data_IF_960899333319
#
_entry.id   IF_960899333319
#
_cell.length_a   1.000
_cell.length_b   1.000
_cell.length_c   1.000
_cell.angle_alpha   90.00
_cell.angle_beta   90.00
_cell.angle_gamma   90.00
#
_symmetry.space_group_name_H-M   'P 1'
#
loop_
_entity.id
_entity.type
_entity.pdbx_description
1 polymer ?
#
# COMPACT_ATOMS: atom_id res chain seq x y z
N UNK A 1 8.90 -15.07 -37.90
CA UNK A 1 7.86 -13.58 -37.35
C UNK A 1 7.82 -13.28 -35.92
N UNK A 2 9.25 -12.45 -35.74
CA UNK A 2 9.08 -11.70 -34.34
C UNK A 2 7.97 -11.33 -33.68
N UNK A 3 7.64 -12.20 -32.52
CA UNK A 3 6.42 -11.38 -31.98
C UNK A 3 5.89 -9.80 -32.13
N UNK A 4 7.30 -9.14 -32.06
CA UNK A 4 6.79 -7.25 -32.27
C UNK A 4 6.49 -6.86 -33.28
N UNK A 5 6.48 -7.97 -34.66
CA UNK A 5 6.18 -8.06 -35.94
C UNK A 5 4.73 -8.21 -35.93
N UNK A 6 3.89 -9.08 -34.89
CA UNK A 6 2.64 -9.66 -34.34
C UNK A 6 1.89 -8.85 -34.31
N UNK A 7 2.86 -8.55 -32.95
CA UNK A 7 1.75 -7.02 -32.33
C UNK A 7 1.85 -5.63 -33.08
N UNK A 8 2.71 -5.17 -33.90
CA UNK A 8 2.81 -4.04 -34.74
C UNK A 8 1.80 -4.14 -36.14
N UNK A 9 1.71 -6.02 -36.67
CA UNK A 9 0.88 -5.43 -37.58
C UNK A 9 -0.49 -5.84 -36.47
N UNK A 10 -1.24 -6.31 -35.44
CA UNK A 10 -2.33 -5.87 -34.55
C UNK A 10 -2.72 -4.99 -34.29
N UNK A 11 -1.49 -3.96 -34.43
CA UNK A 11 -2.24 -2.26 -34.18
C UNK A 11 -2.33 -1.81 -35.43
N UNK A 12 -1.19 -2.22 -36.55
CA UNK A 12 -1.68 -1.48 -37.64
C UNK A 12 -2.60 -1.92 -38.75
N UNK A 13 -2.74 -3.43 -38.29
CA UNK A 13 -3.76 -3.44 -39.67
C UNK A 13 -5.40 -3.64 -38.58
N UNK A 14 -5.71 -3.37 -37.63
CA UNK A 14 -6.79 -3.61 -36.93
C UNK A 14 -7.07 -2.08 -36.44
N UNK A 15 -8.52 -1.88 -36.33
CA UNK A 15 -8.88 -1.16 -35.72
C UNK A 15 -9.20 -1.10 -33.94
N UNK A 16 -7.82 -1.73 -33.10
CA UNK A 16 -7.76 -2.06 -31.98
C UNK A 16 -8.52 -0.68 -30.80
N UNK A 17 -8.68 0.65 -31.12
CA UNK A 17 -8.91 1.35 -30.29
C UNK A 17 -10.38 1.34 -29.98
N UNK A 18 -11.23 1.26 -31.30
CA UNK A 18 -12.52 0.42 -31.03
C UNK A 18 -13.02 -0.40 -30.71
N UNK A 19 -12.56 -1.55 -30.88
CA UNK A 19 -11.99 -2.76 -29.81
C UNK A 19 -12.12 -2.84 -28.12
N UNK A 20 -11.05 -1.56 -27.85
CA UNK A 20 -11.03 -1.26 -26.90
C UNK A 20 -12.15 -0.63 -26.30
N UNK A 21 -12.33 0.70 -26.80
CA UNK A 21 -13.55 1.49 -26.39
C UNK A 21 -14.94 0.26 -26.37
N UNK A 22 -15.44 -0.31 -27.20
CA UNK A 22 -16.03 -1.21 -26.99
C UNK A 22 -16.64 -2.30 -25.54
N UNK A 23 -14.86 -2.89 -25.78
CA UNK A 23 -14.81 -3.50 -24.46
C UNK A 23 -15.14 -2.85 -23.15
N UNK A 24 -14.08 -1.00 -23.03
CA UNK A 24 -14.43 -0.79 -22.01
C UNK A 24 -16.06 -0.34 -21.47
N UNK A 25 -16.93 -0.02 -22.73
CA UNK A 25 -17.95 -0.02 -22.05
C UNK A 25 -18.89 -1.26 -21.82
N UNK A 26 -18.97 -2.49 -22.29
CA UNK A 26 -19.29 -3.29 -22.53
C UNK A 26 -19.36 -3.94 -20.57
N UNK A 27 -17.69 -3.51 -20.48
CA UNK A 27 -17.04 -4.20 -19.10
C UNK A 27 -17.86 -3.17 -17.60
N UNK A 28 -17.67 -1.76 -18.22
CA UNK A 28 -18.40 -0.68 -17.43
C UNK A 28 -19.47 -0.88 -16.70
N UNK A 29 -20.53 -1.25 -18.10
CA UNK A 29 -22.13 -1.19 -18.11
C UNK A 29 -22.46 -1.40 -16.50
N UNK A 30 -23.45 -0.07 -16.34
CA UNK A 30 -24.18 -0.41 -14.99
C UNK A 30 -24.85 -1.58 -14.81
N UNK A 31 -25.91 -2.28 -14.02
CA UNK A 31 -26.91 -2.69 -13.81
C UNK A 31 -28.12 -1.80 -14.52
N UNK A 32 -28.71 -1.89 -15.08
CA UNK A 32 -30.45 -0.44 -15.05
C UNK A 32 -31.03 -1.81 -16.12
N UNK A 33 -32.36 -1.19 -15.47
CA UNK A 33 -33.54 -1.80 -15.94
C UNK A 33 -34.30 -0.91 -17.12
N UNK A 34 -33.31 -0.08 -17.77
CA UNK A 34 -33.81 0.60 -19.21
C UNK A 34 -33.79 -0.17 -20.22
N UNK A 35 -34.88 -0.79 -21.02
CA UNK A 35 -34.85 -1.41 -22.47
C UNK A 35 -33.46 -0.27 -23.11
N UNK A 36 -33.68 0.71 -23.36
CA UNK A 36 -32.89 1.54 -24.43
C UNK A 36 -31.27 1.24 -24.20
N UNK A 37 -31.18 1.00 -22.73
CA UNK A 37 -29.70 1.09 -22.45
C UNK A 37 -29.28 -0.24 -22.72
N UNK A 38 -30.31 -1.78 -22.50
CA UNK A 38 -29.64 -2.84 -22.31
C UNK A 38 -29.45 -2.90 -23.82
N UNK A 39 -30.63 -2.30 -24.76
CA UNK A 39 -30.68 -2.75 -26.49
C UNK A 39 -29.34 -1.95 -26.88
N UNK A 40 -28.75 -0.94 -26.52
CA UNK A 40 -27.24 -0.14 -27.02
C UNK A 40 -26.28 -1.55 -26.36
N UNK A 41 -26.53 -2.04 -24.66
CA UNK A 41 -25.35 -2.59 -24.12
C UNK A 41 -25.41 -3.74 -25.14
N UNK A 42 -26.07 -4.50 -25.66
CA UNK A 42 -26.28 -5.68 -26.82
C UNK A 42 -25.53 -5.18 -28.31
N UNK A 43 -26.11 -4.09 -28.83
CA UNK A 43 -25.61 -4.00 -30.24
C UNK A 43 -23.82 -3.79 -29.66
N UNK A 44 -23.41 -3.32 -28.52
CA UNK A 44 -21.89 -2.85 -28.10
C UNK A 44 -21.26 -4.58 -27.60
N UNK A 45 -22.31 -4.98 -27.44
CA UNK A 45 -21.26 -7.00 -26.69
C UNK A 45 -21.44 -7.44 -28.46
N UNK A 46 -22.29 -7.27 -29.42
CA UNK A 46 -21.70 -8.06 -30.85
C UNK A 46 -20.99 -7.15 -31.83
N UNK A 47 -21.29 -5.93 -31.67
CA UNK A 47 -19.93 -5.05 -32.75
C UNK A 47 -18.67 -5.46 -31.64
N UNK A 48 -18.29 -6.06 -30.88
CA UNK A 48 -17.07 -6.27 -29.55
C UNK A 48 -16.50 -7.61 -30.21
N UNK A 49 -17.65 -7.98 -30.63
CA UNK A 49 -17.61 -9.89 -30.60
C UNK A 49 -17.20 -9.96 -32.36
N UNK A 50 -17.76 -9.28 -33.30
CA UNK A 50 -17.58 -9.30 -34.44
C UNK A 50 -16.19 -8.88 -34.93
N UNK A 51 -15.51 -7.94 -33.96
CA UNK A 51 -14.07 -7.23 -34.24
C UNK A 51 -12.98 -8.16 -33.52
N UNK A 52 -13.45 -8.61 -32.34
CA UNK A 52 -12.61 -9.84 -31.74
C UNK A 52 -12.59 -10.71 -32.46
N UNK A 53 -13.49 -11.48 -33.33
CA UNK A 53 -13.61 -12.33 -34.43
C UNK A 53 -12.81 -12.20 -35.46
N UNK A 54 -12.78 -11.19 -36.23
CA UNK A 54 -11.73 -10.55 -36.89
C UNK A 54 -10.27 -10.65 -36.60
N UNK A 55 -9.90 -10.14 -35.61
CA UNK A 55 -8.29 -10.33 -34.98
C UNK A 55 -8.45 -11.64 -34.77
N UNK A 56 -9.10 -12.77 -34.18
CA UNK A 56 -8.94 -14.00 -33.68
C UNK A 56 -8.22 -15.06 -35.05
N UNK A 57 -8.93 -14.82 -36.08
CA UNK A 57 -9.15 -15.24 -37.88
C UNK A 57 -7.52 -14.76 -38.56
N UNK A 58 -7.07 -13.09 -38.31
CA UNK A 58 -6.14 -13.05 -38.56
C UNK A 58 -4.47 -13.84 -37.90
N UNK A 59 -4.79 -14.27 -37.15
CA UNK A 59 -3.44 -14.82 -36.11
C UNK A 59 -3.37 -16.39 -35.75
N UNK A 60 -2.39 -17.38 -35.69
CA UNK A 60 -2.26 -18.30 -35.31
C UNK A 60 -2.54 -18.26 -34.23
N UNK A 61 -2.55 -17.41 -32.81
CA UNK A 61 -2.81 -16.90 -31.32
C UNK A 61 -3.93 -16.47 -31.28
N UNK A 62 -4.88 -16.07 -32.52
CA UNK A 62 -5.86 -15.50 -32.27
C UNK A 62 -6.65 -15.02 -31.02
N UNK A 63 -6.99 -15.46 -29.96
CA UNK A 63 -7.47 -15.74 -28.56
C UNK A 63 -6.69 -14.39 -28.00
N UNK A 64 -5.39 -14.88 -27.59
CA UNK A 64 -4.11 -14.30 -26.95
C UNK A 64 -4.41 -12.86 -27.75
N UNK A 65 -4.02 -12.36 -29.07
CA UNK A 65 -4.06 -11.21 -29.73
C UNK A 65 -5.56 -10.78 -29.38
N UNK A 66 -6.40 -11.18 -29.54
CA UNK A 66 -7.47 -10.39 -29.52
C UNK A 66 -8.13 -9.87 -28.16
N UNK A 67 -7.58 -10.82 -26.55
CA UNK A 67 -7.62 -10.11 -25.80
C UNK A 67 -6.56 -9.10 -25.18
N UNK A 68 -5.29 -9.08 -26.16
CA UNK A 68 -4.43 -7.85 -26.08
C UNK A 68 -4.89 -6.88 -26.48
N UNK A 69 -5.36 -6.83 -27.47
CA UNK A 69 -6.33 -5.52 -28.24
C UNK A 69 -7.31 -4.99 -27.71
N UNK A 70 -8.06 -5.73 -26.86
CA UNK A 70 -9.34 -5.48 -25.94
C UNK A 70 -8.66 -4.46 -25.15
N UNK A 71 -7.69 -4.60 -24.43
CA UNK A 71 -7.11 -3.82 -22.94
C UNK A 71 -6.15 -3.23 -23.69
N UNK A 72 -5.05 -3.96 -24.03
CA UNK A 72 -4.12 -2.79 -24.21
C UNK A 72 -4.11 -1.92 -25.15
N UNK A 73 -3.64 -0.77 -25.31
CA UNK A 73 -3.20 0.00 -26.33
C UNK A 73 -1.75 -0.20 -27.07
N UNK A 74 -1.37 0.52 -28.11
CA UNK A 74 -0.09 -0.11 -29.17
C UNK A 74 0.90 0.20 -27.98
N UNK A 75 1.23 1.07 -27.21
CA UNK A 75 2.25 1.43 -26.39
C UNK A 75 2.31 0.66 -25.02
N UNK A 76 1.11 -0.06 -24.54
CA UNK A 76 1.36 -0.58 -23.60
C UNK A 76 1.55 -1.82 -23.70
N UNK A 77 0.92 -2.33 -24.94
CA UNK A 77 1.89 -3.99 -25.41
C UNK A 77 2.75 -4.28 -25.77
N UNK A 78 3.61 -2.61 -26.33
CA UNK A 78 4.78 -3.12 -26.62
C UNK A 78 6.01 -3.26 -25.08
N UNK A 79 5.45 -2.24 -24.17
CA UNK A 79 5.58 -2.16 -23.00
C UNK A 79 6.21 -3.57 -22.16
N UNK A 80 4.89 -4.51 -22.69
CA UNK A 80 4.33 -5.80 -22.50
C UNK A 80 5.72 -6.58 -22.88
N UNK A 81 5.78 -6.50 -24.36
CA UNK A 81 6.66 -7.28 -25.03
C UNK A 81 8.02 -7.18 -24.59
N UNK A 82 8.61 -6.02 -24.12
CA UNK A 82 9.72 -5.47 -23.77
C UNK A 82 10.11 -5.93 -22.17
N UNK A 83 9.35 -5.85 -21.31
CA UNK A 83 9.01 -6.82 -19.95
C UNK A 83 9.14 -8.44 -20.62
N UNK A 84 8.48 -9.22 -21.49
CA UNK A 84 8.08 -9.90 -21.60
C UNK A 84 9.89 -10.89 -22.49
N UNK A 85 10.63 -9.74 -22.73
CA UNK A 85 11.80 -10.27 -23.59
C UNK A 85 12.85 -10.20 -22.50
N UNK A 86 12.57 -8.95 -21.24
CA UNK A 86 13.38 -9.03 -20.05
C UNK A 86 13.52 -10.22 -19.37
N UNK A 87 12.17 -10.54 -18.70
CA UNK A 87 11.82 -11.30 -17.63
C UNK A 87 11.24 -12.85 -17.69
N UNK A 88 10.85 -12.68 -19.43
CA UNK A 88 9.91 -14.16 -19.79
C UNK A 88 9.08 -14.52 -18.25
N UNK A 89 8.67 -13.91 -17.94
CA UNK A 89 7.74 -14.44 -16.47
C UNK A 89 6.34 -13.67 -16.70
N UNK A 90 5.28 -14.26 -16.31
CA UNK A 90 3.74 -13.66 -16.41
C UNK A 90 3.80 -13.28 -14.71
N UNK A 91 3.37 -11.91 -13.77
CA UNK A 91 3.14 -11.81 -13.06
C UNK A 91 1.82 -12.44 -12.51
N UNK A 92 2.61 -13.26 -11.05
CA UNK A 92 1.32 -14.20 -10.38
C UNK A 92 0.83 -13.54 -8.97
N UNK A 93 0.91 -12.16 -9.01
CA UNK A 93 0.73 -11.89 -7.74
C UNK A 93 0.66 -10.34 -8.02
N UNK A 94 -0.60 -9.49 -7.05
CA UNK A 94 -0.78 -8.05 -7.25
C UNK A 94 -0.47 -7.59 -5.81
N UNK A 95 0.82 -6.80 -5.36
CA UNK A 95 0.65 -6.13 -4.09
C UNK A 95 0.46 -4.50 -4.36
N UNK A 96 -0.66 -4.29 -3.91
CA UNK A 96 -1.10 -2.69 -3.98
C UNK A 96 -1.45 -2.07 -2.75
N UNK A 97 -0.45 -0.63 -3.05
CA UNK A 97 -1.37 0.59 -2.01
C UNK A 97 -2.71 1.02 -2.42
N UNK A 98 -3.50 1.76 -1.70
CA UNK A 98 -4.65 2.18 -1.77
C UNK A 98 -5.12 3.79 -1.83
N UNK A 99 -4.27 4.38 -1.10
CA UNK A 99 -4.51 5.91 -1.14
C UNK A 99 -3.20 6.49 -1.53
N UNK A 100 -3.59 7.46 -2.42
CA UNK A 100 -2.64 7.80 -3.56
C UNK A 100 -2.24 7.00 -4.54
N UNK A 101 -2.55 5.80 -4.74
CA UNK A 101 -1.68 4.58 -5.55
C UNK A 101 -3.16 4.51 -6.35
N UNK A 102 -3.77 3.50 -6.02
CA UNK A 102 -5.41 3.07 -6.70
C UNK A 102 -6.48 4.01 -6.96
N UNK A 103 -5.91 4.92 -5.26
CA UNK A 103 -7.41 6.32 -5.27
C UNK A 103 -6.61 7.50 -5.27
N UNK A 104 -6.97 8.04 -5.65
CA UNK A 104 -6.40 10.10 -5.22
C UNK A 104 -7.42 10.82 -5.29
N UNK A 105 -7.16 11.71 -3.49
CA UNK A 105 -7.75 12.90 -3.26
C UNK A 105 -7.95 14.11 -4.89
N UNK A 106 -7.06 14.03 -5.34
CA UNK A 106 -7.04 14.98 -6.19
C UNK A 106 -7.29 14.73 -7.65
N UNK A 107 -7.62 13.10 -7.74
CA UNK A 107 -8.03 13.27 -9.36
C UNK A 107 -9.42 12.04 -9.32
N UNK A 108 -9.53 11.16 -8.46
CA UNK A 108 -11.10 10.28 -8.16
C UNK A 108 -11.84 10.70 -6.83
N UNK A 109 -11.71 11.38 -6.06
CA UNK A 109 -12.20 12.02 -5.04
C UNK A 109 -12.22 10.67 -4.24
N UNK A 110 -11.07 10.46 -4.02
CA UNK A 110 -10.79 8.96 -2.77
C UNK A 110 -11.49 7.69 -3.25
N UNK A 111 -11.60 7.87 -4.55
CA UNK A 111 -12.86 6.20 -5.12
C UNK A 111 -11.65 5.52 -5.72
N UNK A 112 -11.56 4.58 -5.94
CA UNK A 112 -11.02 3.66 -7.07
C UNK A 112 -11.94 3.89 -8.17
N UNK A 113 -10.88 4.57 -9.30
CA UNK A 113 -11.51 4.54 -10.69
C UNK A 113 -12.53 2.71 -11.22
N UNK A 114 -13.75 3.34 -11.61
CA UNK A 114 -14.51 1.41 -11.64
C UNK A 114 -13.55 0.57 -12.99
N UNK A 115 -13.25 1.18 -13.53
CA UNK A 115 -12.13 0.52 -14.82
C UNK A 115 -11.04 -0.44 -14.13
N UNK A 116 -10.52 0.17 -13.07
CA UNK A 116 -9.11 -0.12 -12.15
C UNK A 116 -10.18 -1.59 -11.13
N UNK A 117 -11.15 -1.38 -10.82
CA UNK A 117 -11.67 -2.63 -10.06
C UNK A 117 -12.18 -3.63 -11.22
N UNK A 118 -12.50 -3.32 -11.92
CA UNK A 118 -12.76 -4.01 -13.20
C UNK A 118 -11.55 -5.07 -13.69
N UNK A 119 -10.69 -4.19 -13.69
CA UNK A 119 -9.51 -5.27 -14.22
C UNK A 119 -8.81 -5.57 -12.76
N UNK A 120 -8.90 -5.45 -11.73
CA UNK A 120 -8.84 -6.25 -10.56
C UNK A 120 -9.38 -7.76 -10.19
N UNK A 121 -10.89 -7.55 -10.68
CA UNK A 121 -11.31 -8.41 -10.61
C UNK A 121 -11.56 -9.76 -11.43
N UNK A 122 -10.84 -9.22 -12.70
CA UNK A 122 -10.00 -9.97 -13.97
C UNK A 122 -8.94 -10.70 -13.33
N UNK A 123 -8.16 -9.84 -12.99
CA UNK A 123 -6.89 -10.73 -12.15
C UNK A 123 -7.38 -11.45 -11.26
N UNK A 124 -8.20 -11.50 -10.32
CA UNK A 124 -8.47 -12.47 -9.49
C UNK A 124 -9.17 -13.80 -10.36
N UNK A 125 -10.15 -13.46 -11.08
CA UNK A 125 -10.95 -14.35 -11.63
C UNK A 125 -9.84 -14.86 -12.71
N UNK A 126 -8.59 -14.98 -13.47
CA UNK A 126 -7.88 -15.19 -14.27
C UNK A 126 -6.63 -16.34 -12.82
N UNK A 127 -7.12 -16.15 -11.65
CA UNK A 127 -6.44 -16.89 -10.43
C UNK A 127 -5.05 -16.11 -9.69
N UNK A 128 -5.02 -14.94 -10.21
CA UNK A 128 -3.61 -14.09 -9.34
C UNK A 128 -4.42 -13.64 -8.53
N UNK A 129 -3.89 -13.59 -7.03
CA UNK A 129 -4.09 -13.39 -5.85
C UNK A 129 -3.77 -11.82 -5.75
N UNK A 130 -4.60 -11.34 -5.03
CA UNK A 130 -4.54 -9.77 -4.58
C UNK A 130 -3.91 -9.22 -2.92
N UNK A 131 -2.97 -8.74 -2.82
CA UNK A 131 -2.56 -8.25 -1.45
C UNK A 131 -2.61 -6.53 -2.00
N UNK A 132 -3.69 -6.13 -0.81
CA UNK A 132 -4.01 -4.73 -0.43
C UNK A 132 -2.93 -4.55 0.76
N UNK A 133 -1.87 -3.63 0.83
CA UNK A 133 -1.12 -3.58 1.58
C UNK A 133 -0.89 -1.77 1.82
N UNK A 134 -1.32 -1.64 3.01
CA UNK A 134 -1.77 0.01 3.27
C UNK A 134 -1.28 0.10 5.23
N UNK A 135 -1.29 1.75 5.16
CA UNK A 135 -0.97 1.93 6.43
C UNK A 135 -2.41 2.03 6.89
N UNK A 136 -3.55 2.08 6.86
CA UNK A 136 -4.78 2.12 7.19
C UNK A 136 -4.88 1.00 8.20
N UNK A 137 -6.36 1.10 9.43
CA UNK A 137 -7.02 -0.14 9.80
C UNK A 137 -7.48 -1.10 9.04
N UNK A 138 -7.22 -2.43 9.89
CA UNK A 138 -7.73 -3.68 8.97
C UNK A 138 -9.20 -3.48 9.25
N UNK A 139 -10.20 -2.29 9.69
CA UNK A 139 -11.74 -2.42 9.40
C UNK A 139 -11.43 -1.51 8.51
N UNK A 140 -11.18 -0.75 8.11
CA UNK A 140 -11.36 0.49 7.15
C UNK A 140 -10.84 -0.26 6.16
N UNK A 141 -9.88 -0.54 5.70
CA UNK A 141 -9.55 -1.02 4.45
C UNK A 141 -10.15 -2.10 3.83
N UNK A 142 -11.11 -3.34 5.02
CA UNK A 142 -11.83 -4.20 4.95
C UNK A 142 -13.06 -3.83 4.08
N UNK A 143 -13.73 -2.68 5.00
CA UNK A 143 -14.67 -1.81 4.52
C UNK A 143 -14.96 -1.37 3.16
N UNK A 144 -13.69 -1.02 2.94
CA UNK A 144 -13.44 -0.49 1.54
C UNK A 144 -13.25 -1.13 0.57
N UNK A 145 -12.59 -2.24 0.95
CA UNK A 145 -12.52 -3.27 -0.48
C UNK A 145 -13.82 -4.14 -0.58
N UNK A 146 -14.75 -4.23 0.77
CA UNK A 146 -15.71 -4.89 0.27
C UNK A 146 -16.70 -3.88 -0.36
N UNK A 147 -16.37 -2.52 -0.06
CA UNK A 147 -17.47 -1.81 -1.48
C UNK A 147 -16.67 -1.80 -3.08
N UNK A 148 -15.84 -1.73 -2.82
CA UNK A 148 -14.91 -1.56 -4.24
C UNK A 148 -14.99 -2.86 -4.86
N UNK A 149 -14.64 -4.29 -4.33
CA UNK A 149 -14.26 -5.32 -5.24
C UNK A 149 -15.36 -6.30 -4.40
N UNK A 150 -16.03 -6.00 -3.62
CA UNK A 150 -17.10 -6.43 -3.69
C UNK A 150 -16.82 -7.98 -2.72
N UNK A 151 -18.07 -8.19 -1.67
CA UNK A 151 -18.00 -9.31 -0.40
C UNK A 151 -17.44 -10.56 -1.13
N UNK A 152 -16.99 -11.32 -2.34
CA UNK A 152 -16.91 -12.34 -2.69
C UNK A 152 -15.25 -12.35 -2.99
N UNK A 153 -15.15 -11.48 -3.91
CA UNK A 153 -13.69 -10.86 -3.91
C UNK A 153 -12.76 -11.34 -2.67
N UNK A 154 -12.88 -10.42 -1.57
CA UNK A 154 -12.69 -10.33 -0.33
C UNK A 154 -12.52 -11.48 0.33
N UNK A 155 -13.61 -12.13 0.48
CA UNK A 155 -13.61 -13.34 1.17
C UNK A 155 -13.17 -14.48 0.25
N UNK A 156 -12.49 -14.55 -0.74
CA UNK A 156 -12.38 -15.66 -1.47
C UNK A 156 -11.46 -16.82 -1.51
N UNK A 157 -10.59 -16.26 -0.51
CA UNK A 157 -8.98 -17.09 -0.03
C UNK A 157 -8.20 -16.23 -0.59
N UNK A 158 -8.07 -15.78 -2.02
CA UNK A 158 -6.79 -15.75 -3.02
C UNK A 158 -6.88 -13.57 -2.54
N UNK A 159 -7.56 -12.81 -2.03
CA UNK A 159 -7.12 -11.71 -1.13
C UNK A 159 -6.86 -11.72 -0.12
N UNK A 160 -5.56 -10.95 0.27
CA UNK A 160 -5.30 -11.10 1.44
C UNK A 160 -4.71 -9.27 1.45
N UNK A 161 -5.04 -8.83 3.48
CA UNK A 161 -4.78 -7.83 3.36
C UNK A 161 -3.42 -7.44 4.83
N UNK A 162 -2.95 -6.52 4.28
CA UNK A 162 -1.50 -6.22 5.53
C UNK A 162 -1.98 -4.21 5.60
N UNK A 163 -2.03 -4.21 7.02
CA UNK A 163 -2.74 -3.67 7.24
C UNK A 163 -1.89 -2.95 8.32
N UNK A 164 -1.77 -1.56 8.68
CA UNK A 164 -1.19 -0.70 9.60
C UNK A 164 0.44 -0.73 9.45
N UNK A 165 0.50 -0.80 7.73
CA UNK A 165 1.98 -0.75 7.49
C UNK A 165 2.71 -2.08 7.94
N UNK A 166 1.97 -3.04 8.07
CA UNK A 166 2.55 -4.97 8.22
C UNK A 166 2.60 -5.09 9.46
N UNK A 167 1.73 -4.06 10.49
CA UNK A 167 1.12 -4.56 11.96
C UNK A 167 0.55 -5.93 11.68
N UNK A 168 -0.11 -6.87 10.94
CA UNK A 168 -0.86 -7.89 10.78
C UNK A 168 -1.21 -7.91 9.35
N UNK A 169 -1.89 -9.52 8.49
CA UNK A 169 -1.54 -9.85 8.28
C UNK A 169 -3.71 -10.58 7.78
N UNK A 170 -4.42 -9.77 7.42
CA UNK A 170 -6.10 -10.53 7.24
C UNK A 170 -6.13 -11.36 5.94
N UNK A 171 -6.21 -12.80 5.84
CA UNK A 171 -6.60 -13.31 4.46
C UNK A 171 -7.60 -14.47 4.79
N UNK A 172 -8.78 -13.73 4.63
CA UNK A 172 -9.78 -14.34 4.62
C UNK A 172 -10.20 -15.82 4.33
N UNK A 173 -10.44 -17.31 5.06
CA UNK A 173 -10.25 -18.56 4.53
C UNK A 173 -9.56 -19.23 4.76
N UNK A 174 -8.52 -18.65 5.22
CA UNK A 174 -7.49 -19.53 5.93
C UNK A 174 -7.01 -20.13 7.23
N UNK A 175 -8.36 -20.35 7.79
CA UNK A 175 -8.25 -21.04 8.81
C UNK A 175 -7.70 -20.21 10.10
N UNK A 176 -6.89 -21.17 10.22
CA UNK A 176 -6.10 -20.07 11.54
C UNK A 176 -5.18 -19.24 11.33
N UNK A 177 -5.03 -19.10 10.13
CA UNK A 177 -4.00 -18.96 9.19
C UNK A 177 -4.67 -17.23 8.79
N UNK A 178 -5.98 -16.68 8.82
CA UNK A 178 -6.76 -16.16 8.47
C UNK A 178 -6.49 -14.77 8.91
N UNK A 179 -6.17 -14.63 10.48
CA UNK A 179 -5.73 -13.31 11.03
C UNK A 179 -4.31 -13.50 11.75
N UNK A 180 -2.98 -12.86 11.25
CA UNK A 180 -1.98 -13.17 11.20
C UNK A 180 -1.26 -11.75 12.23
N UNK A 181 -1.00 -11.71 13.59
CA UNK A 181 -0.45 -10.57 14.46
C UNK A 181 0.37 -10.79 14.21
N UNK A 182 1.33 -9.87 13.40
CA UNK A 182 3.09 -10.18 13.33
C UNK A 182 3.69 -9.22 14.33
N UNK A 183 2.87 -8.41 15.15
CA UNK A 183 3.46 -8.03 16.42
C UNK A 183 3.76 -9.35 17.28
N UNK A 184 3.10 -10.53 17.43
CA UNK A 184 3.35 -11.76 18.14
C UNK A 184 4.63 -12.21 18.27
N UNK A 185 5.37 -12.01 17.32
CA UNK A 185 6.55 -12.54 16.37
C UNK A 185 7.43 -11.60 17.51
N UNK A 186 7.59 -10.29 17.77
CA UNK A 186 8.45 -9.35 18.34
C UNK A 186 9.39 -10.01 19.66
N UNK A 187 9.88 -9.52 19.93
CA UNK A 187 10.85 -9.95 21.30
C UNK A 187 9.85 -9.30 22.07
N UNK A 188 9.78 -10.23 23.26
CA UNK A 188 9.69 -9.71 24.69
C UNK A 188 9.27 -8.75 25.54
N UNK A 189 10.26 -7.87 25.16
CA UNK A 189 10.90 -6.48 25.49
C UNK A 189 10.24 -5.30 25.07
N UNK A 190 10.14 -5.47 23.29
CA UNK A 190 9.06 -4.55 22.41
C UNK A 190 7.96 -4.63 23.31
N UNK A 191 6.88 -5.97 22.91
CA UNK A 191 5.79 -6.24 23.65
C UNK A 191 5.32 -5.06 24.66
N UNK A 192 6.13 -5.79 25.64
CA UNK A 192 5.90 -5.63 27.21
C UNK A 192 6.06 -3.71 27.03
N UNK A 193 6.99 -2.98 26.37
CA UNK A 193 6.94 -1.70 25.88
C UNK A 193 6.00 -0.78 25.34
N UNK A 194 4.79 -1.83 24.75
CA UNK A 194 3.95 -0.96 23.59
C UNK A 194 2.88 -1.35 24.61
N UNK A 195 2.51 -2.46 24.85
CA UNK A 195 1.66 -2.82 26.53
C UNK A 195 1.80 -1.92 27.23
N UNK A 196 2.64 -1.61 27.94
CA UNK A 196 2.77 -0.19 29.01
C UNK A 196 2.38 0.73 28.61
N UNK A 197 2.92 1.36 27.28
CA UNK A 197 1.90 2.90 26.92
C UNK A 197 0.68 2.26 26.88
N UNK A 198 0.57 1.68 25.93
CA UNK A 198 -1.01 1.27 25.60
C UNK A 198 -2.23 1.55 26.85
N UNK A 199 -1.79 0.68 27.65
CA UNK A 199 -2.03 0.57 28.98
C UNK A 199 -2.51 1.96 29.77
N UNK A 200 -1.55 2.89 29.50
CA UNK A 200 -1.69 4.11 30.31
C UNK A 200 -1.97 5.64 29.49
N UNK A 201 -1.76 5.21 28.25
CA UNK A 201 -1.57 6.29 27.47
C UNK A 201 -3.46 7.71 27.57
N UNK A 202 -4.47 6.77 27.46
CA UNK A 202 -5.42 7.93 28.53
C UNK A 202 -6.01 7.71 29.59
N UNK A 203 -5.35 6.74 30.80
CA UNK A 203 -5.75 6.79 31.94
C UNK A 203 -4.34 8.17 32.47
N UNK A 204 -3.69 7.98 32.14
CA UNK A 204 -2.36 8.75 32.34
C UNK A 204 -2.45 10.34 31.70
N UNK A 205 -2.80 10.41 30.93
CA UNK A 205 -3.31 11.72 30.13
C UNK A 205 -3.43 12.92 30.76
N UNK A 206 -2.99 13.98 30.81
CA UNK A 206 -3.64 15.32 31.38
C UNK A 206 -5.03 15.39 30.79
N UNK A 207 -5.51 16.37 31.77
CA UNK A 207 -7.20 16.90 31.27
C UNK A 207 -7.08 16.83 29.70
N UNK A 208 -6.82 17.92 29.73
CA UNK A 208 -6.61 18.77 28.07
C UNK A 208 -6.47 17.33 26.81
N UNK A 209 -5.51 16.56 27.32
CA UNK A 209 -5.48 15.45 26.36
C UNK A 209 -6.17 14.41 26.15
N UNK A 210 -6.93 14.38 27.26
CA UNK A 210 -7.89 12.80 27.83
C UNK A 210 -9.03 13.36 27.25
N UNK A 211 -9.81 14.88 27.00
CA UNK A 211 -10.71 15.46 26.50
C UNK A 211 -10.43 15.84 24.72
N UNK A 212 -9.29 15.83 24.47
CA UNK A 212 -8.79 16.84 23.41
C UNK A 212 -8.43 15.81 22.21
N UNK A 213 -8.31 14.40 22.67
CA UNK A 213 -7.51 13.29 21.48
C UNK A 213 -8.66 12.19 21.78
N UNK A 214 -8.30 11.24 21.17
CA UNK A 214 -8.90 9.88 21.46
C UNK A 214 -7.97 8.96 20.77
N UNK A 215 -7.41 7.80 20.85
CA UNK A 215 -7.15 6.82 20.13
C UNK A 215 -7.52 6.46 18.86
N UNK A 216 -6.85 5.98 18.32
CA UNK A 216 -6.88 4.98 16.98
C UNK A 216 -7.28 3.85 16.77
N UNK A 217 -8.01 2.88 16.86
CA UNK A 217 -8.40 1.68 16.93
C UNK A 217 -7.53 0.82 15.97
N UNK A 218 -6.24 0.92 16.30
CA UNK A 218 -4.70 0.12 15.77
C UNK A 218 -4.69 -1.24 16.62
N UNK A 219 -4.35 -2.20 16.01
CA UNK A 219 -3.89 -3.78 16.64
C UNK A 219 -3.03 -3.47 17.67
N UNK A 220 -1.16 -2.86 16.98
CA UNK A 220 -0.57 -2.76 17.89
C UNK A 220 -0.06 -1.08 17.98
N UNK A 221 -0.11 -0.31 17.52
CA UNK A 221 0.79 0.97 16.97
C UNK A 221 -0.33 1.50 18.25
N UNK A 222 0.42 3.02 18.51
CA UNK A 222 -0.39 3.67 19.78
C UNK A 222 -0.84 5.10 19.23
N UNK A 223 -1.46 5.23 18.58
CA UNK A 223 -1.71 6.75 17.95
C UNK A 223 -3.05 7.39 18.70
N UNK A 224 -2.02 8.71 18.75
CA UNK A 224 -3.09 9.65 19.26
C UNK A 224 -3.60 10.61 18.17
N UNK A 225 -4.95 10.74 17.81
CA UNK A 225 -5.75 11.63 17.10
C UNK A 225 -6.75 12.30 17.75
N UNK A 226 -6.77 14.35 17.23
CA UNK A 226 -7.26 15.26 17.94
C UNK A 226 -8.97 14.59 17.72
N UNK A 227 -9.76 15.82 18.86
CA UNK A 227 -11.40 15.65 18.55
C UNK A 227 -11.55 16.93 17.92
N UNK A 228 -10.76 17.38 17.27
CA UNK A 228 -10.68 18.54 16.83
C UNK A 228 -10.58 18.32 14.95
N UNK A 229 -11.06 19.08 14.13
CA UNK A 229 -10.55 19.18 12.52
C UNK A 229 -9.46 18.96 12.20
N UNK A 230 -8.88 17.99 11.63
CA UNK A 230 -7.51 17.56 11.21
C UNK A 230 -6.90 19.16 10.32
N UNK A 231 -5.89 19.75 10.82
CA UNK A 231 -5.30 20.94 9.89
C UNK A 231 -5.74 22.07 10.85
N UNK A 232 -6.25 22.04 11.62
CA UNK A 232 -7.13 23.31 12.62
C UNK A 232 -6.03 23.66 13.57
N UNK A 233 -5.66 24.83 13.76
CA UNK A 233 -4.86 25.53 14.61
C UNK A 233 -5.03 24.37 16.35
N UNK A 234 -6.20 24.02 16.69
CA UNK A 234 -6.74 23.54 17.81
C UNK A 234 -6.02 21.87 18.08
N UNK A 235 -6.11 21.46 16.70
CA UNK A 235 -5.79 19.72 16.51
C UNK A 235 -4.51 20.28 16.45
N UNK A 236 -3.25 20.91 15.95
CA UNK A 236 -1.81 21.46 16.12
C UNK A 236 -1.58 21.43 17.69
N UNK A 237 -2.23 22.63 18.58
CA UNK A 237 -1.77 22.27 19.93
C UNK A 237 -2.43 21.51 20.94
N UNK A 238 -3.33 20.31 20.05
CA UNK A 238 -3.56 19.06 21.33
C UNK A 238 -2.48 18.02 20.56
N UNK A 239 -2.22 17.90 19.30
CA UNK A 239 -1.01 17.30 19.30
C UNK A 239 0.70 17.24 19.57
N UNK A 240 0.83 18.59 19.32
CA UNK A 240 1.88 19.45 19.72
C UNK A 240 2.06 18.57 21.54
N UNK A 241 1.04 18.76 22.25
CA UNK A 241 1.04 18.39 23.96
C UNK A 241 1.18 16.91 23.52
N UNK A 242 0.54 16.03 23.12
CA UNK A 242 0.36 14.91 22.73
C UNK A 242 1.61 14.07 22.50
N UNK A 243 2.13 14.75 21.74
CA UNK A 243 3.96 14.28 21.13
C UNK A 243 4.78 14.18 22.34
N UNK A 244 4.79 15.32 23.37
CA UNK A 244 5.79 15.62 24.88
C UNK A 244 5.26 14.81 25.17
N UNK A 245 3.98 14.25 25.49
CA UNK A 245 3.67 13.23 26.68
C UNK A 245 3.58 11.79 26.13
N UNK A 246 3.55 11.48 24.28
CA UNK A 246 3.59 9.93 24.18
C UNK A 246 5.01 9.84 24.56
N UNK A 247 6.29 10.83 24.47
CA UNK A 247 7.56 10.60 24.16
C UNK A 247 8.00 10.06 25.69
N UNK A 248 7.53 11.01 26.52
CA UNK A 248 7.39 11.24 28.29
C UNK A 248 6.93 9.34 28.52
N UNK A 249 5.95 9.29 28.02
CA UNK A 249 5.34 7.80 28.60
C UNK A 249 6.34 6.73 27.75
N UNK A 250 6.31 6.77 26.67
CA UNK A 250 7.50 6.20 26.16
C UNK A 250 9.05 5.62 26.54
N UNK A 251 9.55 7.02 27.49
CA UNK A 251 10.25 7.06 27.75
C UNK A 251 10.41 6.40 29.12
N UNK A 252 9.33 6.46 29.87
CA UNK A 252 9.05 5.95 31.62
C UNK A 252 8.86 3.63 30.80
N UNK A 253 8.20 3.52 30.15
CA UNK A 253 8.39 2.53 29.40
C UNK A 253 9.60 1.36 29.30
N UNK A 254 10.13 1.81 28.43
CA UNK A 254 11.73 1.72 28.00
C UNK A 254 12.96 1.96 29.26
N UNK A 255 12.90 2.82 30.53
CA UNK A 255 13.09 2.52 31.68
C UNK A 255 12.68 1.77 32.16
N UNK A 256 11.24 1.38 32.57
CA UNK A 256 11.44 0.14 32.56
C UNK A 256 11.48 -1.42 32.70
N UNK A 257 11.40 -1.36 30.95
CA UNK A 257 11.77 -2.92 30.40
C UNK A 257 13.45 -2.85 30.55
N UNK A 258 14.29 -2.06 30.48
CA UNK A 258 15.65 -2.20 30.66
C UNK A 258 16.15 -2.15 32.48
N UNK A 259 14.96 -1.92 32.83
CA UNK A 259 15.61 -1.86 34.53
C UNK A 259 16.33 -0.77 35.06
N UNK A 260 16.07 0.30 34.05
CA UNK A 260 17.20 1.78 34.60
C UNK A 260 16.56 2.77 35.87
N UNK A 261 17.25 3.43 36.39
CA UNK A 261 16.89 4.15 37.22
C UNK A 261 16.45 5.62 36.62
N UNK A 262 15.69 6.46 36.94
CA UNK A 262 14.93 7.71 36.13
C UNK A 262 15.43 8.60 36.08
N UNK A 263 17.39 8.36 36.37
CA UNK A 263 18.28 9.07 35.34
C UNK A 263 19.54 8.12 35.42
N UNK A 264 19.47 8.35 33.90
CA UNK A 264 20.75 7.60 33.27
C UNK A 264 21.92 8.67 32.78
N UNK A 265 23.42 8.09 33.65
CA UNK A 265 24.42 9.12 32.26
C UNK A 265 24.22 10.81 33.44
N UNK A 266 23.10 11.02 34.67
CA UNK A 266 23.54 12.34 34.93
C UNK A 266 22.11 12.73 34.49
N UNK A 267 21.45 12.01 33.59
CA UNK A 267 20.24 12.94 32.68
C UNK A 267 19.10 11.98 32.67
N UNK A 268 17.86 12.94 33.17
CA UNK A 268 16.23 11.77 32.66
C UNK A 268 16.35 10.97 31.94
N UNK A 269 15.89 9.97 31.97
CA UNK A 269 15.39 9.24 30.54
C UNK A 269 14.59 9.54 29.73
N UNK A 270 13.60 10.84 29.75
CA UNK A 270 12.71 11.20 29.16
C UNK A 270 13.64 11.92 28.14
N UNK A 271 14.97 13.32 28.71
CA UNK A 271 15.52 13.73 28.05
C UNK A 271 16.43 13.27 27.12
N UNK A 272 16.95 12.30 27.36
CA UNK A 272 17.35 11.12 26.08
C UNK A 272 16.87 10.77 25.12
N UNK A 273 15.96 10.29 25.43
CA UNK A 273 14.53 10.27 24.40
C UNK A 273 13.91 10.71 23.51
N UNK A 274 13.70 12.32 24.42
CA UNK A 274 13.16 13.59 22.87
C UNK A 274 14.32 13.61 21.92
N UNK A 275 15.73 13.94 23.15
CA UNK A 275 17.05 14.32 22.38
C UNK A 275 17.18 13.45 20.76
N UNK A 276 16.90 11.64 21.51
CA UNK A 276 17.32 10.98 19.83
C UNK A 276 16.04 10.97 19.04
N UNK A 277 15.03 11.45 19.34
CA UNK A 277 13.51 11.51 18.35
C UNK A 277 13.62 12.59 17.65
N UNK A 278 14.80 14.07 18.43
CA UNK A 278 14.66 15.16 17.94
C UNK A 278 15.68 15.42 16.70
N UNK A 279 17.02 14.11 17.06
CA UNK A 279 17.71 14.39 16.03
C UNK A 279 17.23 13.89 14.75
N UNK A 280 16.26 12.53 14.86
CA UNK A 280 15.80 11.74 13.63
C UNK A 280 14.90 12.89 12.84
N UNK A 281 13.90 13.61 13.29
CA UNK A 281 12.56 14.17 13.26
C UNK A 281 12.79 15.51 13.45
N UNK A 282 13.02 16.53 12.66
CA UNK A 282 13.41 18.20 12.65
C UNK A 282 11.88 18.38 12.56
N UNK A 283 10.77 17.93 12.36
CA UNK A 283 9.32 18.52 13.12
C UNK A 283 9.12 17.99 14.34
N UNK A 284 9.44 16.94 14.87
CA UNK A 284 9.74 16.26 16.25
C UNK A 284 10.33 17.72 17.07
N UNK A 285 11.14 17.74 16.90
CA UNK A 285 12.54 18.64 16.84
C UNK A 285 11.83 20.22 17.39
N UNK A 286 11.18 20.67 16.15
CA UNK A 286 10.34 21.55 16.46
C UNK A 286 9.15 21.86 17.32
N UNK A 287 8.79 20.91 17.50
CA UNK A 287 7.66 20.54 18.43
C UNK A 287 8.15 20.82 20.15
N UNK A 288 9.12 20.21 20.27
CA UNK A 288 9.91 20.52 21.69
C UNK A 288 10.45 21.59 21.86
N UNK A 289 11.29 22.38 20.95
CA UNK A 289 11.63 23.50 20.93
C UNK A 289 10.47 24.52 21.55
N UNK A 290 9.46 24.79 20.59
CA UNK A 290 7.98 25.31 20.69
C UNK A 290 7.69 24.60 22.06
N UNK A 291 7.02 24.09 22.65
CA UNK A 291 6.73 23.31 23.96
C UNK A 291 7.66 23.78 25.11
N UNK A 292 9.25 24.17 24.74
CA UNK A 292 10.42 24.26 25.88
C UNK A 292 10.69 23.30 26.53
N UNK A 293 10.61 22.05 26.19
CA UNK A 293 11.06 21.19 26.67
C UNK A 293 12.19 20.15 25.57
N UNK A 294 12.70 20.88 25.02
CA UNK A 294 13.99 20.19 24.10
C UNK A 294 15.47 20.24 25.13
N UNK A 295 15.94 18.92 25.10
CA UNK A 295 16.66 18.82 25.92
C UNK A 295 17.97 19.54 24.99
N UNK A 296 19.17 20.12 26.39
CA UNK A 296 20.06 20.66 25.65
C UNK A 296 21.50 19.47 25.75
N UNK A 297 20.84 18.18 24.86
CA UNK A 297 21.72 17.01 24.75
C UNK A 297 22.04 16.52 23.41
N UNK A 298 23.25 15.76 23.23
CA UNK A 298 23.60 15.38 21.72
C UNK A 298 23.36 13.89 21.70
N UNK A 299 22.29 13.72 20.72
CA UNK A 299 22.07 12.52 20.37
C UNK A 299 22.30 11.07 20.11
N UNK A 300 24.07 11.58 19.58
CA UNK A 300 25.02 10.34 19.64
C UNK A 300 25.63 10.06 21.11
N UNK A 301 25.37 10.76 21.81
CA UNK A 301 25.44 10.99 23.27
C UNK A 301 24.59 9.81 24.25
N UNK A 302 23.39 9.59 23.37
CA UNK A 302 22.58 8.67 24.16
C UNK A 302 22.96 6.86 24.88
N UNK A 303 22.91 6.73 25.85
CA UNK A 303 23.32 5.73 26.28
C UNK A 303 23.13 4.34 26.13
N UNK A 304 23.80 3.72 25.34
CA UNK A 304 23.73 2.03 24.32
C UNK A 304 22.73 1.45 24.63
N UNK A 305 22.32 1.07 25.77
CA UNK A 305 21.36 0.64 26.55
C UNK A 305 19.82 0.97 26.10
N UNK A 306 19.83 2.08 26.07
CA UNK A 306 18.40 3.03 26.23
C UNK A 306 18.38 2.95 24.12
N UNK A 307 19.90 3.68 23.44
CA UNK A 307 19.83 3.90 22.12
C UNK A 307 19.06 1.88 21.73
N UNK A 308 19.14 0.94 21.95
CA UNK A 308 19.37 -0.19 21.30
C UNK A 308 17.95 -0.77 21.17
N UNK A 309 17.36 0.19 22.58
CA UNK A 309 15.74 -0.02 22.61
C UNK A 309 15.07 1.17 21.25
N UNK A 310 15.15 1.90 21.56
CA UNK A 310 14.80 3.24 20.98
C UNK A 310 15.09 3.46 19.27
N UNK A 311 15.91 2.48 19.27
CA UNK A 311 16.45 1.93 17.37
C UNK A 311 15.58 1.28 16.86
N UNK A 312 14.24 0.42 17.59
CA UNK A 312 13.32 -0.15 17.58
C UNK A 312 11.90 0.18 17.27
N UNK A 313 11.45 1.57 18.02
CA UNK A 313 10.49 2.21 18.31
C UNK A 313 10.37 3.81 17.29
N UNK A 314 9.95 3.46 16.31
CA UNK A 314 9.20 4.57 15.23
C UNK A 314 8.53 5.55 16.29
N UNK A 315 8.60 6.98 16.27
CA UNK A 315 7.84 8.05 16.32
C UNK A 315 7.64 8.71 14.88
N UNK A 316 5.82 9.09 15.22
CA UNK A 316 5.59 9.68 13.68
C UNK A 316 4.90 10.18 14.34
N UNK A 317 5.31 11.78 13.45
CA UNK A 317 4.45 13.52 14.03
C UNK A 317 4.04 13.63 12.88
N UNK A 318 2.53 13.91 12.88
CA UNK A 318 1.52 14.19 11.62
C UNK A 318 1.13 15.88 12.50
N UNK A 319 1.66 16.87 11.71
CA UNK A 319 1.13 18.11 11.93
C UNK A 319 -0.36 18.27 12.21
N UNK A 320 -1.38 18.40 12.92
CA UNK A 320 -2.22 18.76 13.51
C UNK A 320 -2.95 17.52 13.31
N UNK A 321 -2.75 16.24 12.83
CA UNK A 321 -3.65 15.34 12.77
C UNK A 321 -2.78 13.95 13.68
N UNK A 322 -2.26 13.70 13.87
CA UNK A 322 -1.44 12.79 14.97
C UNK A 322 -0.01 12.54 15.62
N UNK A 323 0.14 11.81 16.67
CA UNK A 323 0.80 11.53 17.00
C UNK A 323 1.29 9.95 16.88
N UNK A 324 1.69 9.17 16.62
CA UNK A 324 2.11 7.64 16.67
C UNK A 324 3.19 7.08 17.07
N UNK A 325 3.32 6.10 17.98
CA UNK A 325 4.35 5.27 18.57
C UNK A 325 4.12 3.72 17.74
N UNK A 326 5.02 3.37 17.13
CA UNK A 326 4.79 1.96 16.17
C UNK A 326 7.06 1.17 16.07
N UNK A 327 6.55 0.25 15.63
CA UNK A 327 8.04 -1.31 16.14
C UNK A 327 8.60 -0.84 14.14
N UNK A 328 9.45 -0.49 14.17
CA UNK A 328 10.21 -0.22 13.24
C UNK A 328 10.65 -1.91 12.84
N UNK A 329 10.30 -2.82 13.37
CA UNK A 329 10.96 -3.95 12.82
C UNK A 329 9.07 -4.95 12.35
N UNK A 330 8.26 -3.77 12.13
CA UNK A 330 7.23 -4.26 11.82
C UNK A 330 6.88 -3.01 10.48
N UNK A 331 7.16 -3.85 8.85
CA UNK A 331 6.81 -2.76 7.74
C UNK A 331 6.10 -3.54 6.73
N UNK A 332 6.15 -3.24 5.73
CA UNK A 332 5.32 -3.80 4.59
C UNK A 332 5.73 -4.98 4.57
N UNK A 333 7.05 -4.86 3.82
CA UNK A 333 7.81 -5.57 3.08
C UNK A 333 7.45 -7.31 4.21
N UNK A 334 7.76 -7.17 5.60
CA UNK A 334 7.36 -8.11 6.51
C UNK A 334 6.01 -8.79 6.04
N UNK A 335 5.26 -7.81 6.34
CA UNK A 335 3.93 -7.89 6.00
C UNK A 335 3.37 -8.46 4.85
N UNK A 336 3.94 -8.44 3.71
CA UNK A 336 4.05 -8.83 2.26
C UNK A 336 4.45 -10.37 2.07
N UNK A 337 5.46 -10.75 2.83
CA UNK A 337 6.06 -11.88 2.82
C UNK A 337 5.56 -13.17 3.53
N UNK A 338 4.52 -12.53 4.78
CA UNK A 338 3.84 -13.21 5.62
C UNK A 338 2.29 -13.49 4.19
N UNK A 339 1.88 -12.26 4.11
CA UNK A 339 0.44 -12.30 2.67
C UNK A 339 1.40 -13.65 1.85
N UNK A 340 2.25 -13.37 1.46
CA UNK A 340 2.27 -14.58 0.30
C UNK A 340 2.55 -16.01 0.90
N UNK A 341 3.64 -15.92 1.78
CA UNK A 341 3.26 -17.09 2.62
C UNK A 341 1.91 -18.11 3.16
N UNK A 342 1.28 -17.28 2.96
CA UNK A 342 -0.51 -17.50 3.52
C UNK A 342 -1.16 -17.94 2.21
N UNK A 343 -0.62 -17.42 1.31
CA UNK A 343 -1.37 -17.33 -0.33
C UNK A 343 -0.54 -19.00 -0.98
N UNK A 344 0.23 -19.59 -0.44
CA UNK A 344 1.26 -20.27 -0.64
C UNK A 344 1.91 -19.86 -1.90
N UNK A 345 2.50 -18.86 -2.32
CA UNK A 345 3.42 -18.32 -3.31
C UNK A 345 4.53 -18.12 -2.60
N UNK A 346 5.61 -19.34 -3.00
CA UNK A 346 6.35 -19.41 -3.17
C UNK A 346 7.83 -18.71 -3.99
N UNK A 347 7.60 -18.54 -5.08
CA UNK A 347 8.02 -17.81 -6.37
C UNK A 347 6.99 -16.61 -6.43
N UNK A 348 7.04 -15.69 -6.11
CA UNK A 348 6.78 -14.69 -6.41
C UNK A 348 7.12 -14.29 -7.40
N UNK A 349 6.01 -13.57 -8.93
CA UNK A 349 6.36 -12.46 -9.74
C UNK A 349 5.56 -11.50 -9.63
N UNK A 350 5.66 -10.27 -8.53
CA UNK A 350 5.14 -9.68 -8.15
C UNK A 350 4.67 -8.45 -9.33
N UNK A 351 3.59 -8.09 -9.35
CA UNK A 351 3.47 -6.44 -9.51
C UNK A 351 3.34 -5.58 -8.02
N UNK A 352 4.22 -4.67 -7.78
CA UNK A 352 4.24 -3.77 -6.62
C UNK A 352 3.62 -2.40 -6.96
N UNK A 353 2.70 -1.62 -6.77
CA UNK A 353 2.04 -0.92 -6.48
C UNK A 353 2.10 0.09 -5.74
N UNK A 354 2.79 1.62 -5.58
CA UNK A 354 2.75 2.40 -4.48
C UNK A 354 3.18 3.58 -5.05
N UNK A 355 2.94 5.07 -3.75
CA UNK A 355 3.62 5.84 -3.79
C UNK A 355 4.59 6.43 -2.85
N UNK A 356 4.45 5.97 -1.73
CA UNK A 356 5.43 6.74 -0.30
C UNK A 356 6.96 5.73 -0.49
N UNK A 357 7.15 6.16 0.59
CA UNK A 357 8.28 5.81 1.02
C UNK A 357 8.10 4.54 1.79
N UNK A 358 7.42 3.63 2.36
CA UNK A 358 6.85 2.48 2.50
C UNK A 358 6.78 1.36 2.09
N UNK A 359 6.03 1.68 0.52
CA UNK A 359 6.26 0.88 -0.73
C UNK A 359 7.59 1.16 -1.38
N UNK A 360 8.13 1.63 -1.37
CA UNK A 360 9.61 1.88 -2.25
C UNK A 360 10.41 0.84 -1.26
N UNK A 361 10.89 0.22 -0.03
CA UNK A 361 11.00 -0.60 0.94
C UNK A 361 10.00 -1.91 -0.16
N UNK A 362 8.84 -2.09 -0.55
CA UNK A 362 8.62 -2.90 -1.19
C UNK A 362 9.17 -3.36 -2.23
N UNK A 363 8.99 -2.31 -3.28
CA UNK A 363 10.21 -2.27 -4.37
C UNK A 363 11.21 -2.76 -4.88
N UNK A 364 12.39 -2.15 -3.67
CA UNK A 364 13.65 -2.90 -3.26
C UNK A 364 13.94 -3.73 -3.35
N UNK A 365 12.48 -4.46 -2.22
CA UNK A 365 12.92 -5.92 -1.63
C UNK A 365 12.65 -7.05 -3.08
N UNK A 366 11.44 -6.33 -4.07
CA UNK A 366 10.95 -7.40 -5.07
C UNK A 366 12.31 -7.36 -5.71
N UNK A 367 13.35 -6.33 -6.21
CA UNK A 367 13.91 -5.92 -7.26
C UNK A 367 15.30 -6.55 -6.80
N UNK A 368 15.75 -6.58 -5.28
CA UNK A 368 17.04 -6.98 -5.02
C UNK A 368 16.66 -8.86 -5.10
N UNK A 369 15.67 -9.54 -5.05
CA UNK A 369 14.55 -11.06 -5.29
C UNK A 369 14.55 -11.11 -6.45
N UNK A 370 14.67 -10.66 -7.79
CA UNK A 370 14.40 -10.67 -9.07
C UNK A 370 12.63 -11.17 -8.95
N UNK A 371 12.09 -10.70 -8.12
CA UNK A 371 10.47 -11.40 -7.72
C UNK A 371 9.26 -9.98 -8.11
N UNK A 372 9.48 -9.75 -9.02
CA UNK A 372 8.37 -8.69 -9.62
C UNK A 372 9.10 -7.19 -10.68
N UNK A 373 7.59 -6.69 -10.72
CA UNK A 373 8.38 -5.11 -11.08
C UNK A 373 7.19 -3.89 -10.51
N UNK A 374 7.57 -3.17 -10.50
CA UNK A 374 7.50 -1.99 -9.47
C UNK A 374 6.94 -0.64 -10.39
N UNK A 375 5.84 -0.57 -9.74
CA UNK A 375 5.24 0.76 -10.57
C UNK A 375 4.99 1.92 -9.57
N UNK A 376 4.62 3.23 -10.22
CA UNK A 376 4.48 4.30 -9.11
C UNK A 376 3.47 5.46 -9.81
N UNK A 377 2.51 6.11 -9.42
CA UNK A 377 1.78 7.60 -10.07
C UNK A 377 2.88 8.36 -9.90
N UNK A 378 2.78 9.10 -11.14
CA UNK A 378 4.03 10.69 -11.43
C UNK A 378 3.78 11.41 -9.66
N UNK A 379 3.28 11.07 -9.02
CA UNK A 379 3.16 12.53 -8.06
C UNK A 379 3.55 11.74 -6.32
N UNK A 380 4.49 10.53 -6.54
CA UNK A 380 5.11 9.49 -5.77
C UNK A 380 5.98 10.18 -4.59
N UNK A 381 6.37 10.03 -3.65
CA UNK A 381 7.96 10.33 -3.66
C UNK A 381 8.62 10.69 -4.36
N UNK A 382 9.85 11.59 -4.45
CA UNK A 382 11.15 11.67 -5.46
C UNK A 382 11.66 10.65 -5.40
N UNK A 383 12.16 9.57 -3.88
CA UNK A 383 12.48 8.52 -4.04
C UNK A 383 11.96 7.37 -4.90
N UNK A 384 10.83 7.65 -4.19
CA UNK A 384 9.90 5.88 -5.34
C UNK A 384 9.71 5.99 -6.77
N UNK A 385 9.41 7.27 -7.17
CA UNK A 385 9.44 7.78 -8.23
C UNK A 385 10.98 7.66 -9.32
N UNK A 386 11.83 7.92 -8.42
CA UNK A 386 13.00 7.86 -9.23
C UNK A 386 13.54 6.34 -9.72
N UNK A 387 13.39 5.32 -8.08
CA UNK A 387 13.30 3.79 -8.23
C UNK A 387 12.73 3.36 -9.47
N UNK A 388 11.64 3.59 -9.67
CA UNK A 388 10.67 3.21 -10.82
C UNK A 388 11.03 3.58 -12.53
N UNK A 389 11.66 5.15 -12.55
CA UNK A 389 12.56 5.60 -13.71
C UNK A 389 13.36 4.74 -14.35
N UNK A 390 14.31 4.01 -12.99
CA UNK A 390 15.68 3.39 -13.00
C UNK A 390 15.44 2.04 -13.34
N UNK A 391 14.57 1.27 -13.39
CA UNK A 391 14.02 0.24 -13.24
C UNK A 391 13.34 -0.53 -14.68
N UNK A 392 11.85 -0.05 -14.25
CA UNK A 392 10.77 -0.67 -15.62
C UNK A 392 10.18 0.35 -16.30
N UNK A 393 10.18 1.63 -15.78
CA UNK A 393 9.76 3.15 -16.23
C UNK A 393 7.84 2.68 -15.91
N UNK A 394 7.49 2.15 -15.50
CA UNK A 394 6.09 1.87 -15.51
C UNK A 394 4.93 3.10 -14.21
N UNK A 395 5.67 4.21 -14.92
CA UNK A 395 4.70 5.43 -14.15
C UNK A 395 3.36 5.53 -14.93
N UNK A 396 2.44 6.25 -14.20
CA UNK A 396 0.98 6.34 -14.44
C UNK A 396 0.79 8.14 -14.00
N UNK A 397 -0.35 8.30 -14.38
CA UNK A 397 -1.26 9.50 -14.14
C UNK A 397 -1.89 9.14 -12.96
N UNK A 398 -2.49 10.13 -12.15
CA UNK A 398 -3.51 10.03 -11.24
C UNK A 398 -4.68 9.82 -11.54
N UNK A 399 -5.04 8.61 -10.66
CA UNK A 399 -6.55 7.48 -11.22
C UNK A 399 -6.22 7.16 -12.34
N UNK A 400 -4.64 6.76 -13.02
CA UNK A 400 -4.96 5.73 -14.20
C UNK A 400 -4.10 4.92 -13.82
N UNK A 401 -4.19 4.13 -12.70
CA UNK A 401 -3.09 3.03 -12.20
C UNK A 401 -3.94 1.95 -13.12
N UNK A 402 -5.38 1.81 -13.68
CA UNK A 402 -5.58 1.26 -14.55
C UNK A 402 -4.57 1.07 -16.11
N UNK A 403 -3.53 2.02 -16.66
CA UNK A 403 -2.84 1.31 -17.14
C UNK A 403 -1.54 0.31 -16.88
N UNK A 404 -1.17 0.84 -15.88
CA UNK A 404 -0.13 -0.61 -15.85
C UNK A 404 -0.68 -2.02 -15.42
N UNK A 405 -2.09 -1.73 -15.22
CA UNK A 405 -2.78 -3.28 -14.71
C UNK A 405 -2.97 -3.77 -16.38
N UNK A 406 -2.93 -3.09 -17.26
CA UNK A 406 -3.73 -3.54 -18.61
C UNK A 406 -2.24 -3.75 -19.00
N UNK A 407 -1.43 -2.90 -19.14
CA UNK A 407 0.19 -3.62 -19.56
C UNK A 407 0.30 -5.20 -18.91
N UNK A 408 0.40 -5.01 -17.45
CA UNK A 408 0.62 -6.03 -17.08
C UNK A 408 -0.24 -7.75 -17.49
N UNK A 409 -1.51 -7.05 -17.86
CA UNK A 409 -2.63 -8.12 -18.33
C UNK A 409 -1.97 -8.58 -19.95
N UNK A 410 -1.59 -7.64 -20.64
CA UNK A 410 -0.76 -8.11 -21.70
C UNK A 410 0.36 -8.97 -21.87
N UNK A 411 1.06 -8.40 -20.75
CA UNK A 411 2.36 -9.64 -20.65
C UNK A 411 1.78 -11.15 -20.08
N UNK A 412 0.99 -11.11 -18.98
CA UNK A 412 0.58 -12.16 -18.83
C UNK A 412 0.12 -12.83 -20.01
N UNK A 413 -0.53 -11.96 -21.11
CA UNK A 413 -1.01 -12.61 -21.94
C UNK A 413 -0.16 -13.49 -22.87
N UNK A 414 0.92 -12.59 -23.43
CA UNK A 414 2.14 -12.74 -24.26
C UNK A 414 2.95 -14.21 -23.94
N UNK A 415 2.78 -13.72 -22.63
CA UNK A 415 4.30 -15.03 -21.73
C UNK A 415 3.79 -16.15 -22.09
N UNK A 416 2.19 -16.96 -22.17
CA UNK A 416 1.53 -17.87 -22.30
C UNK A 416 1.94 -18.48 -24.06
N UNK A 417 2.40 -17.48 -24.91
CA UNK A 417 2.85 -18.09 -25.79
C UNK A 417 4.63 -18.71 -26.19
N UNK A 418 5.42 -18.58 -25.01
CA UNK A 418 6.18 -20.03 -25.26
C UNK A 418 5.68 -20.95 -24.75
#
# INVERSE_FOLDING_TARGET
>A
MERYDLVYRLYDEHDTETVREYQEFVDVFPAVDSRVALEHWQDATEELKARKDEIRSAFAAGETFAAVASRADRDQAFTALDLEAKYGRSVNVLVLDVDETLRSAGGTDNEIPRETLHVLTEFHEAGVPIIICTGQTLENVKGFAIQGLGSEIVHSGDLSIVYEAGTGVFTPGHGAETKQLLYEDLDEEIRTIFDAVRSRVLREAPEKLRRGCHLQGNEFNVTLKPNYETGSAQARAVIDDGLVYLLDLLADAVRAAIGADDVLEGEPVADWTRAFYAAQDPEIRAVLEGEGVYPDLEADETPVTLAGVLERVDVAYYEADAAEIGSLELNKVVGVERALSVLGIDDPFALVMGDSKSDLRVMEWIEENDAGLAAAPEHASQETLQHVLETDDLVFDRGKSVDVLRTVYALNRLVRLN
#
